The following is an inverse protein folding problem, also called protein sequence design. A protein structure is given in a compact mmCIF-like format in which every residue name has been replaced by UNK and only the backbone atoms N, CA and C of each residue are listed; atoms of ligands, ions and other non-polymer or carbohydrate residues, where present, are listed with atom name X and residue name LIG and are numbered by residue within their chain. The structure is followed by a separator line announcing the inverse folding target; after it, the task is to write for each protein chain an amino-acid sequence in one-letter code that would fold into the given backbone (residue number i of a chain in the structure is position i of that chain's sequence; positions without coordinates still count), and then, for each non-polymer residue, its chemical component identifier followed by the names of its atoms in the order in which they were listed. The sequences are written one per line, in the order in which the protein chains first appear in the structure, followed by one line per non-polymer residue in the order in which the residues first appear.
data_IF_332179538442
#
_entry.id   IF_332179538442
#
_cell.length_a   1.000
_cell.length_b   1.000
_cell.length_c   1.000
_cell.angle_alpha   90.00
_cell.angle_beta   90.00
_cell.angle_gamma   90.00
#
_symmetry.space_group_name_H-M   'P 1'
#
loop_
_entity.id
_entity.type
_entity.pdbx_description
1 polymer ?
#
# COMPACT_ATOMS: atom_id res chain seq x y z
N UNK A 1 -8.22 -18.93 -4.36
CA UNK A 1 -7.40 -17.75 -5.47
C UNK A 1 -8.12 -17.74 -6.96
N UNK A 2 -8.03 -17.37 -7.77
CA UNK A 2 -8.58 -17.11 -9.10
C UNK A 2 -7.36 -17.05 -10.40
N UNK A 3 -7.41 -18.16 -11.50
CA UNK A 3 -6.84 -18.41 -12.37
C UNK A 3 -7.65 -17.57 -13.33
N UNK A 4 -7.06 -16.28 -14.29
CA UNK A 4 -7.52 -16.13 -15.34
C UNK A 4 -6.54 -16.58 -16.81
N UNK A 5 -7.52 -16.56 -17.64
CA UNK A 5 -7.13 -16.95 -19.08
C UNK A 5 -7.24 -16.07 -20.08
N UNK A 6 -6.69 -15.08 -20.77
CA UNK A 6 -7.28 -14.08 -21.57
C UNK A 6 -7.23 -14.85 -23.08
N UNK A 7 -8.33 -14.79 -23.31
CA UNK A 7 -8.50 -15.73 -24.75
C UNK A 7 -8.63 -14.49 -26.37
N UNK A 8 -8.53 -13.84 -25.93
CA UNK A 8 -8.14 -12.51 -26.81
C UNK A 8 -6.96 -12.04 -27.04
N UNK A 9 -5.99 -11.69 -25.96
CA UNK A 9 -4.89 -11.04 -26.39
C UNK A 9 -4.14 -11.93 -26.75
N UNK A 10 -3.18 -12.01 -28.04
CA UNK A 10 -2.43 -13.02 -28.55
C UNK A 10 -1.31 -12.44 -28.93
N UNK A 11 -0.56 -11.30 -28.28
CA UNK A 11 0.44 -10.86 -28.66
C UNK A 11 1.21 -11.14 -26.81
N UNK A 12 0.58 -11.01 -25.93
CA UNK A 12 0.99 -11.69 -24.60
C UNK A 12 -0.22 -12.49 -23.54
N UNK A 13 -0.23 -13.98 -24.33
CA UNK A 13 -1.16 -14.51 -23.76
C UNK A 13 -0.72 -15.03 -22.14
N UNK A 14 -1.88 -14.75 -21.52
CA UNK A 14 -1.82 -15.06 -19.87
C UNK A 14 -2.88 -16.21 -19.83
N UNK A 15 -1.96 -17.44 -19.81
CA UNK A 15 -2.66 -18.65 -19.45
C UNK A 15 -2.60 -19.09 -17.98
N UNK A 16 -3.56 -19.36 -17.45
CA UNK A 16 -3.86 -19.09 -15.67
C UNK A 16 -3.34 -18.73 -15.23
N UNK A 17 -3.38 -17.56 -15.33
CA UNK A 17 -2.48 -16.49 -14.53
C UNK A 17 -3.48 -16.39 -13.13
N UNK A 18 -2.42 -16.59 -12.24
CA UNK A 18 -2.81 -16.18 -10.77
C UNK A 18 -3.54 -15.24 -10.88
N UNK A 19 -4.69 -14.51 -10.35
CA UNK A 19 -4.93 -13.30 -9.73
C UNK A 19 -5.01 -13.33 -8.21
N UNK A 20 -3.96 -12.06 -8.39
CA UNK A 20 -4.74 -11.42 -6.54
C UNK A 20 -5.29 -10.46 -6.32
N UNK A 21 -6.51 -10.45 -7.25
CA UNK A 21 -7.74 -9.37 -6.72
C UNK A 21 -8.59 -10.68 -5.62
N UNK A 22 -9.22 -9.81 -5.44
CA UNK A 22 -10.62 -10.29 -4.49
C UNK A 22 -11.66 -9.96 -5.45
N UNK A 23 -12.69 -11.13 -5.99
CA UNK A 23 -13.10 -10.63 -7.13
C UNK A 23 -14.55 -10.73 -6.80
N UNK A 24 -15.53 -9.92 -6.78
CA UNK A 24 -17.02 -10.59 -6.33
C UNK A 24 -17.65 -11.05 -7.32
N UNK A 25 -18.37 -12.51 -7.16
CA UNK A 25 -19.18 -12.97 -8.00
C UNK A 25 -20.99 -12.49 -8.45
N UNK A 26 -21.38 -12.91 -9.35
CA UNK A 26 -22.56 -12.66 -9.58
C UNK A 26 -23.53 -13.85 -10.56
N UNK A 27 -24.46 -13.96 -10.49
CA UNK A 27 -25.15 -14.83 -11.36
C UNK A 27 -25.09 -13.99 -12.61
N UNK A 28 -25.30 -15.02 -13.68
CA UNK A 28 -24.98 -14.35 -15.41
C UNK A 28 -26.86 -13.83 -15.52
N UNK A 29 -26.89 -12.34 -15.77
CA UNK A 29 -27.94 -12.30 -16.30
C UNK A 29 -28.51 -13.07 -17.13
N UNK A 30 -29.85 -12.97 -17.03
CA UNK A 30 -31.19 -13.68 -17.56
C UNK A 30 -31.19 -13.60 -18.96
N UNK A 31 -30.30 -12.45 -19.56
CA UNK A 31 -30.34 -12.65 -20.91
C UNK A 31 -29.19 -13.50 -21.75
N UNK A 32 -27.92 -13.80 -21.12
CA UNK A 32 -27.31 -14.72 -21.50
C UNK A 32 -26.76 -15.87 -21.10
N UNK A 33 -28.05 -16.56 -21.32
CA UNK A 33 -28.16 -18.11 -21.00
C UNK A 33 -27.15 -18.90 -21.54
N UNK A 34 -25.96 -18.94 -22.11
CA UNK A 34 -25.47 -19.65 -22.90
C UNK A 34 -23.99 -19.55 -22.66
N UNK A 35 -23.85 -18.67 -21.22
CA UNK A 35 -22.03 -18.30 -20.94
C UNK A 35 -21.62 -19.00 -19.90
N UNK A 36 -20.47 -20.25 -20.27
CA UNK A 36 -20.09 -21.39 -19.35
C UNK A 36 -18.77 -20.51 -18.34
N UNK A 37 -19.03 -19.14 -18.57
CA UNK A 37 -18.29 -18.11 -17.82
C UNK A 37 -18.72 -17.63 -16.63
N UNK A 38 -17.98 -17.74 -15.47
CA UNK A 38 -18.32 -17.00 -14.14
C UNK A 38 -18.57 -15.16 -14.20
N UNK A 39 -19.30 -14.69 -13.63
CA UNK A 39 -19.84 -13.73 -13.85
C UNK A 39 -19.28 -12.80 -12.67
N UNK A 40 -18.64 -11.53 -12.59
CA UNK A 40 -17.82 -10.79 -12.06
C UNK A 40 -18.40 -9.30 -11.54
N UNK A 41 -18.76 -9.00 -10.65
CA UNK A 41 -20.04 -8.05 -10.61
C UNK A 41 -18.64 -6.46 -10.08
N UNK A 42 -17.50 -7.17 -9.10
CA UNK A 42 -16.85 -6.14 -9.08
C UNK A 42 -15.18 -6.49 -8.42
N UNK A 43 -14.34 -5.72 -8.27
CA UNK A 43 -13.09 -6.38 -8.26
C UNK A 43 -13.13 -5.31 -6.66
N UNK A 44 -13.00 -6.17 -5.76
CA UNK A 44 -13.47 -5.75 -3.96
C UNK A 44 -12.53 -4.93 -3.79
N UNK A 45 -11.00 -5.83 -4.20
CA UNK A 45 -9.61 -5.51 -3.54
C UNK A 45 -8.44 -6.59 -4.04
N UNK A 46 -7.24 -5.87 -3.71
CA UNK A 46 -6.36 -7.20 -3.52
C UNK A 46 -6.21 -7.53 -2.53
N UNK A 47 -6.05 -9.24 -2.70
CA UNK A 47 -5.88 -10.42 -1.77
C UNK A 47 -4.88 -10.21 -0.67
N UNK A 48 -4.41 -8.50 -0.58
CA UNK A 48 -3.59 -8.81 0.30
C UNK A 48 -3.99 -8.26 1.70
N UNK A 49 -3.61 -9.11 2.88
CA UNK A 49 -3.89 -9.15 4.17
C UNK A 49 -4.02 -7.16 4.50
N UNK A 50 -5.22 -6.41 4.88
CA UNK A 50 -5.12 -5.01 5.68
C UNK A 50 -3.94 -5.20 6.72
N UNK A 51 -3.40 -4.03 6.68
CA UNK A 51 -2.31 -3.98 7.73
C UNK A 51 -3.70 -2.63 8.80
N UNK A 52 -3.24 -2.73 10.14
CA UNK A 52 -4.01 -2.28 11.26
C UNK A 52 -3.27 -1.51 12.13
N UNK A 53 -3.73 -0.01 12.32
CA UNK A 53 -2.96 0.70 13.12
C UNK A 53 -4.26 1.11 14.49
N UNK A 54 -3.92 1.83 15.61
CA UNK A 54 -4.25 1.76 16.35
C UNK A 54 -5.16 2.93 16.35
N UNK A 55 -6.72 3.60 16.58
CA UNK A 55 -7.45 4.57 16.35
C UNK A 55 -7.33 5.81 17.69
N UNK A 56 -7.71 6.70 17.81
CA UNK A 56 -7.81 7.55 19.08
C UNK A 56 -8.42 6.47 20.05
N UNK A 57 -9.74 5.72 20.17
CA UNK A 57 -10.47 5.20 20.77
C UNK A 57 -9.68 3.91 21.35
N UNK A 58 -8.23 3.35 20.67
CA UNK A 58 -8.00 2.24 20.96
C UNK A 58 -7.73 1.20 20.26
N UNK A 59 -8.92 0.88 19.23
CA UNK A 59 -9.72 -0.02 18.48
C UNK A 59 -8.25 -0.22 17.23
N UNK A 60 -8.47 -1.30 16.82
CA UNK A 60 -7.59 -1.43 15.58
C UNK A 60 -8.31 -1.13 14.53
N UNK A 61 -8.20 -0.74 13.62
CA UNK A 61 -8.53 -0.18 11.70
C UNK A 61 -7.69 -0.66 10.94
N UNK A 62 -8.49 -1.26 10.00
CA UNK A 62 -7.74 -2.16 8.81
C UNK A 62 -7.84 -0.51 8.03
N UNK A 63 -6.30 -0.39 7.56
CA UNK A 63 -6.22 0.61 6.45
C UNK A 63 -5.38 -0.56 5.25
N UNK A 64 -6.09 0.22 3.88
CA UNK A 64 -6.48 -0.42 2.58
C UNK A 64 -4.85 -0.05 2.35
N UNK A 65 -3.77 -0.94 1.05
CA UNK A 65 -2.70 -0.65 0.64
C UNK A 65 -3.27 1.18 -0.49
N UNK A 66 -4.33 0.67 -0.86
CA UNK A 66 -4.99 1.65 -1.62
C UNK A 66 -5.22 3.08 -1.46
N UNK A 67 -5.22 2.62 0.25
CA UNK A 67 -5.37 4.27 0.83
C UNK A 67 -4.14 5.22 0.95
N UNK A 68 -3.05 3.97 1.04
CA UNK A 68 -1.77 4.72 0.54
C UNK A 68 -1.27 5.47 -0.57
N UNK A 69 -2.14 5.14 -1.57
CA UNK A 69 -1.64 5.35 -2.77
C UNK A 69 -2.11 6.89 -3.26
N UNK A 70 -3.22 7.05 -2.48
CA UNK A 70 -3.87 8.56 -2.73
C UNK A 70 -3.47 9.53 -1.35
N UNK A 71 -2.65 8.81 -0.84
CA UNK A 71 -1.64 9.92 0.31
C UNK A 71 -1.30 11.48 -0.89
N UNK A 72 -2.04 12.98 -0.03
CA UNK A 72 -1.75 13.85 -1.06
C UNK A 72 -0.31 14.32 -0.67
N UNK A 73 0.86 13.40 -0.94
CA UNK A 73 2.02 13.90 -0.80
C UNK A 73 2.68 14.62 -2.02
N UNK A 74 3.81 15.03 -1.91
CA UNK A 74 4.54 16.27 -2.76
C UNK A 74 4.75 14.75 -3.78
N UNK A 75 4.98 15.01 -5.54
CA UNK A 75 5.60 14.36 -6.37
C UNK A 75 7.16 13.37 -5.76
N UNK A 76 6.74 12.26 -5.45
CA UNK A 76 8.25 11.54 -5.20
C UNK A 76 8.77 10.60 -6.55
N UNK A 77 9.89 10.04 -6.75
CA UNK A 77 10.52 8.95 -6.95
C UNK A 77 9.63 7.56 -6.33
N UNK A 78 9.62 7.38 -5.08
CA UNK A 78 9.03 6.72 -4.37
C UNK A 78 9.10 6.81 -3.04
N UNK A 79 7.62 5.88 -2.71
CA UNK A 79 6.79 6.18 -0.84
C UNK A 79 6.86 4.31 -0.77
N UNK A 80 7.40 4.17 0.68
CA UNK A 80 7.41 3.29 0.94
C UNK A 80 6.80 2.92 2.61
N UNK A 81 5.65 2.10 3.18
CA UNK A 81 5.81 1.97 4.45
C UNK A 81 6.16 0.86 4.91
N UNK A 82 7.05 1.37 5.70
CA UNK A 82 7.05 0.24 7.02
C UNK A 82 6.61 0.20 8.17
N UNK A 83 5.91 -0.91 8.87
CA UNK A 83 5.44 -1.50 9.78
C UNK A 83 6.08 -1.84 10.66
N UNK A 84 5.95 -1.62 11.86
CA UNK A 84 7.00 -2.18 12.99
C UNK A 84 5.72 -2.35 13.95
N UNK A 85 4.60 -2.12 14.04
CA UNK A 85 3.30 -2.59 15.38
C UNK A 85 2.30 -1.55 14.31
N UNK A 86 1.21 -1.82 15.23
CA UNK A 86 -0.10 -1.40 15.33
C UNK A 86 -0.11 0.35 15.68
N UNK A 87 0.89 0.74 16.14
CA UNK A 87 1.18 1.77 16.71
C UNK A 87 2.44 2.96 16.57
N UNK A 88 3.27 2.07 15.35
CA UNK A 88 4.68 2.52 15.08
C UNK A 88 5.05 2.16 13.71
N UNK A 89 5.14 3.36 12.43
CA UNK A 89 5.40 3.17 11.31
C UNK A 89 6.50 4.20 10.36
N UNK A 90 6.82 3.70 9.94
CA UNK A 90 8.09 4.69 9.05
C UNK A 90 7.74 5.01 7.01
N UNK A 91 7.94 6.03 7.16
CA UNK A 91 7.99 6.08 5.62
C UNK A 91 8.94 6.55 5.12
N UNK A 92 9.57 5.52 4.12
CA UNK A 92 10.96 5.97 3.41
C UNK A 92 9.89 6.47 1.97
N UNK A 93 11.00 7.77 1.92
CA UNK A 93 10.91 8.58 0.59
C UNK A 93 12.10 8.51 -0.37
N UNK A 94 12.04 8.20 -1.66
CA UNK A 94 12.96 8.64 -2.31
C UNK A 94 12.45 10.20 -3.17
N UNK A 95 13.69 10.67 -2.83
CA UNK A 95 13.76 12.17 -3.55
C UNK A 95 14.69 12.54 -4.62
N UNK A 96 14.50 12.74 -5.16
CA UNK A 96 15.62 13.27 -6.94
C UNK A 96 16.58 13.92 -6.48
N UNK A 97 17.95 12.93 -6.54
CA UNK A 97 18.86 14.13 -6.37
C UNK A 97 19.42 14.80 -7.26
N UNK A 98 18.83 15.46 -8.23
CA UNK A 98 18.76 16.92 -8.72
C UNK A 98 18.81 18.14 -8.26
N UNK A 99 17.70 17.74 -6.78
CA UNK A 99 17.34 18.79 -5.86
C UNK A 99 18.38 19.37 -4.90
N UNK A 100 18.09 20.69 -4.99
CA UNK A 100 19.03 21.38 -3.56
C UNK A 100 18.78 21.12 -2.41
N UNK A 101 19.76 20.78 -1.56
CA UNK A 101 19.03 20.71 -0.15
C UNK A 101 18.03 21.21 0.38
N UNK A 102 18.09 22.42 0.02
CA UNK A 102 16.96 23.09 1.19
C UNK A 102 15.29 22.78 0.02
N UNK A 103 15.52 22.45 -1.32
CA UNK A 103 14.66 22.00 -1.63
C UNK A 103 14.06 20.46 -1.23
N UNK A 104 14.65 19.55 -0.89
CA UNK A 104 14.78 17.97 -0.24
C UNK A 104 13.99 18.29 1.02
N UNK A 105 14.20 18.71 1.95
CA UNK A 105 14.00 19.59 3.29
C UNK A 105 12.69 19.67 3.54
N UNK A 106 12.35 21.13 2.40
CA UNK A 106 10.78 21.45 2.08
C UNK A 106 10.08 20.10 1.92
N UNK A 107 10.32 19.36 0.95
CA UNK A 107 9.39 18.30 0.37
C UNK A 107 9.65 17.44 1.54
N UNK A 108 10.51 16.74 2.28
CA UNK A 108 10.25 16.36 3.66
C UNK A 108 9.44 16.93 4.47
N UNK A 109 9.28 17.92 4.88
CA UNK A 109 8.38 18.35 5.75
C UNK A 109 7.10 18.32 5.51
N UNK A 110 6.98 18.80 4.07
CA UNK A 110 5.51 18.51 3.38
C UNK A 110 5.13 16.97 3.53
N UNK A 111 6.13 16.22 3.23
CA UNK A 111 5.38 14.45 3.14
C UNK A 111 5.05 14.81 4.81
N UNK A 112 5.70 14.86 5.90
CA UNK A 112 5.45 14.56 7.01
C UNK A 112 3.97 15.51 7.46
N UNK A 113 3.66 16.80 7.10
CA UNK A 113 2.56 17.26 6.95
C UNK A 113 1.22 16.38 6.71
N UNK A 114 1.46 15.91 5.34
CA UNK A 114 0.64 15.01 4.54
C UNK A 114 -0.24 14.17 5.08
N UNK A 115 1.30 13.09 5.90
CA UNK A 115 1.17 11.87 6.50
C UNK A 115 0.09 12.39 8.03
N UNK A 116 0.83 13.23 8.62
CA UNK A 116 -0.04 14.04 9.60
C UNK A 116 -1.18 14.15 9.65
N UNK A 117 -2.00 14.99 8.23
CA UNK A 117 -3.30 15.11 8.10
C UNK A 117 -3.85 14.17 7.98
N UNK A 118 -3.26 13.25 6.97
CA UNK A 118 -4.11 11.59 6.87
C UNK A 118 -4.24 10.80 8.17
N UNK A 119 -3.23 10.95 9.57
CA UNK A 119 -3.73 10.34 10.59
C UNK A 119 -4.76 10.89 11.43
N UNK A 120 -5.19 12.22 11.32
CA UNK A 120 -6.07 13.13 11.74
C UNK A 120 -7.07 12.75 11.12
N UNK A 121 -7.57 12.70 9.48
CA UNK A 121 -8.61 12.38 8.82
C UNK A 121 -8.72 10.42 9.46
N UNK A 122 -7.69 9.99 9.86
CA UNK A 122 -8.09 8.85 10.19
C UNK A 122 -8.73 8.25 11.54
N UNK A 123 -8.75 9.40 12.44
CA UNK A 123 -8.45 9.53 13.99
C UNK A 123 -7.84 8.54 14.51
N UNK A 124 -6.17 8.86 13.96
CA UNK A 124 -4.92 7.68 14.75
C UNK A 124 -3.99 8.50 15.13
N UNK A 125 -3.83 9.68 14.84
CA UNK A 125 -2.54 10.96 15.59
C UNK A 125 -2.19 10.89 17.03
N UNK A 126 -2.79 10.43 17.59
CA UNK A 126 -2.88 10.56 19.34
C UNK A 126 -2.24 8.71 19.32
N UNK A 127 -2.64 7.57 18.83
CA UNK A 127 -1.70 6.62 19.25
C UNK A 127 -0.84 5.97 17.99
N UNK A 128 -0.68 6.47 17.01
CA UNK A 128 -0.08 6.05 15.95
C UNK A 128 1.78 7.09 15.85
N UNK A 129 2.47 6.69 15.96
CA UNK A 129 3.96 7.50 15.76
C UNK A 129 4.25 6.78 14.42
N UNK A 130 4.69 8.00 13.73
CA UNK A 130 5.38 8.17 12.12
C UNK A 130 6.83 8.67 12.24
N UNK A 131 7.54 7.98 11.47
CA UNK A 131 8.67 8.79 10.57
C UNK A 131 8.86 8.98 9.39
N UNK A 132 9.57 10.25 9.05
CA UNK A 132 9.73 10.12 7.68
C UNK A 132 11.17 10.17 7.39
N UNK A 133 11.67 9.02 6.64
CA UNK A 133 12.81 8.77 6.24
C UNK A 133 13.32 9.27 4.60
N UNK A 134 14.08 10.09 4.18
CA UNK A 134 14.45 10.27 3.09
C UNK A 134 15.90 9.02 3.23
N UNK A 135 15.59 7.80 1.71
CA UNK A 135 16.28 7.08 1.37
C UNK A 135 16.91 7.28 -0.20
N UNK A 136 17.61 6.40 -0.77
CA UNK A 136 18.06 6.58 -1.64
C UNK A 136 18.03 5.61 -2.73
N UNK A 137 17.29 4.19 -1.94
CA UNK A 137 16.43 3.46 -2.57
C UNK A 137 15.49 2.66 -2.02
N UNK A 138 14.64 2.35 -2.17
CA UNK A 138 13.24 1.41 -1.54
C UNK A 138 14.00 0.07 -1.83
N UNK A 139 13.37 -0.71 -1.01
CA UNK A 139 13.52 -2.40 -0.20
C UNK A 139 12.80 -2.63 -1.63
N UNK A 140 13.61 -3.86 -2.50
CA UNK A 140 12.83 -4.49 -3.63
C UNK A 140 12.56 -5.40 -3.04
N UNK A 141 11.13 -6.13 -3.67
CA UNK A 141 11.16 -7.82 -3.43
C UNK A 141 11.87 -8.70 -3.77
N UNK A 142 12.93 -9.25 -3.37
CA UNK A 142 13.67 -10.10 -4.51
C UNK A 142 13.51 -10.98 -5.05
N UNK A 143 12.25 -11.72 -5.13
CA UNK A 143 11.34 -12.45 -5.99
C UNK A 143 11.14 -11.81 -7.22
N UNK A 144 10.82 -10.39 -7.12
CA UNK A 144 10.45 -9.92 -8.71
C UNK A 144 10.97 -8.76 -9.34
N UNK A 145 11.51 -8.25 -8.09
CA UNK A 145 12.46 -7.00 -8.34
C UNK A 145 12.02 -5.68 -8.52
N UNK A 146 10.57 -5.88 -7.71
CA UNK A 146 9.51 -4.74 -7.78
C UNK A 146 9.87 -3.87 -6.34
N UNK A 147 9.47 -3.03 -6.22
CA UNK A 147 9.65 -2.27 -4.90
C UNK A 147 8.03 -2.64 -4.24
N UNK A 148 8.22 -3.01 -3.07
CA UNK A 148 7.12 -3.18 -1.67
C UNK A 148 6.51 -1.98 -1.68
N UNK A 149 5.64 -1.72 -1.86
CA UNK A 149 5.00 -0.51 -0.91
C UNK A 149 4.35 -0.94 0.66
N UNK A 150 4.42 -1.39 0.76
CA UNK A 150 4.31 -2.27 2.67
C UNK A 150 5.21 -2.86 3.03
N UNK A 151 5.89 -3.20 3.90
CA UNK A 151 7.09 -3.98 4.27
C UNK A 151 6.38 -4.02 5.85
N UNK A 152 6.24 -5.33 6.50
CA UNK A 152 5.91 -5.09 8.07
C UNK A 152 7.82 -5.53 8.76
N UNK A 153 7.86 -5.43 9.86
CA UNK A 153 9.07 -5.72 10.24
C UNK A 153 8.60 -5.88 11.84
N UNK A 154 9.21 -7.27 12.33
CA UNK A 154 8.87 -7.62 13.14
C UNK A 154 9.44 -5.99 14.55
N UNK A 155 8.55 -5.58 15.40
CA UNK A 155 9.43 -4.42 16.30
C UNK A 155 10.60 -5.12 17.45
N UNK A 156 11.29 -6.34 17.14
CA UNK A 156 12.44 -6.76 18.21
C UNK A 156 13.63 -5.69 18.13
N UNK A 157 13.64 -4.74 16.52
CA UNK A 157 14.59 -3.71 16.76
C UNK A 157 14.44 -2.35 17.52
N UNK A 158 13.46 -1.70 17.46
CA UNK A 158 13.09 -0.13 18.40
C UNK A 158 13.45 -0.38 19.45
N UNK A 159 13.52 -1.31 20.63
CA UNK A 159 13.61 -1.49 21.60
C UNK A 159 15.15 -1.32 22.25
N UNK A 160 16.23 -1.13 21.44
CA UNK A 160 17.13 -0.99 21.50
C UNK A 160 17.60 1.33 21.44
N UNK A 161 16.50 1.97 21.30
CA UNK A 161 17.06 3.28 20.61
C UNK A 161 16.64 4.20 22.24
N UNK A 162 15.59 3.74 22.60
CA UNK A 162 14.88 4.27 23.81
C UNK A 162 15.48 4.05 25.45
N UNK A 163 17.11 4.02 25.29
CA UNK A 163 17.59 3.82 26.61
C UNK A 163 18.55 5.21 26.22
#
# INVERSE_FOLDING_TARGET
HWLATNLFNQTVPLIRYRVNDVLEQTEAPASSSVSPFRWIKAIAGRNELPFELVNNDGDLEPISQLGLLYLPVPPLQGLQLVIYDAQQIEFRVVISDQQLPFQRESKLRDVRRAIQEWLVGKRMEKNVRFEVKAVDQLEIDPQNGKAKLIIRRSSEKFRIRAA
#
